data_IF_404148342350
#
_entry.id   IF_404148342350
#
_cell.length_a   1.000
_cell.length_b   1.000
_cell.length_c   1.000
_cell.angle_alpha   90.00
_cell.angle_beta   90.00
_cell.angle_gamma   90.00
#
_symmetry.space_group_name_H-M   'P 1'
#
loop_
_entity.id
_entity.type
_entity.pdbx_description
1 polymer ?
#
# COMPACT_ATOMS: atom_id res chain seq x y z
N UNK A 1 -34.84 23.38 3.66
CA UNK A 1 -34.86 22.07 4.70
C UNK A 1 -33.25 21.84 4.70
N UNK A 2 -32.29 21.71 4.14
CA UNK A 2 -31.08 21.34 5.04
C UNK A 2 -30.18 22.55 5.86
N UNK A 3 -29.91 23.62 4.75
CA UNK A 3 -30.02 24.59 5.71
C UNK A 3 -30.19 25.17 7.13
N UNK A 4 -31.56 24.80 6.90
CA UNK A 4 -31.92 25.03 8.75
C UNK A 4 -31.70 23.93 9.75
N UNK A 5 -31.47 22.56 9.08
CA UNK A 5 -30.60 21.15 10.02
C UNK A 5 -29.35 21.79 10.17
N UNK A 6 -28.17 21.81 9.51
CA UNK A 6 -27.10 22.37 9.53
C UNK A 6 -26.56 23.60 10.12
N UNK A 7 -27.32 24.58 10.43
CA UNK A 7 -27.69 25.91 11.73
C UNK A 7 -27.74 25.06 13.18
N UNK A 8 -28.69 23.71 13.10
CA UNK A 8 -28.95 23.37 14.18
C UNK A 8 -27.81 22.15 14.74
N UNK A 9 -27.27 22.01 14.09
CA UNK A 9 -26.19 20.87 14.42
C UNK A 9 -24.35 21.62 14.14
N UNK A 10 -24.43 22.91 13.47
CA UNK A 10 -22.83 23.19 13.83
C UNK A 10 -23.06 24.59 14.14
N UNK A 11 -24.07 25.19 14.49
CA UNK A 11 -23.99 26.75 15.00
C UNK A 11 -24.23 27.65 14.05
N UNK A 12 -24.14 29.14 14.16
CA UNK A 12 -23.97 30.13 13.23
C UNK A 12 -22.84 30.60 12.22
N UNK A 13 -21.90 29.29 12.89
CA UNK A 13 -20.37 29.69 12.55
C UNK A 13 -20.13 28.84 10.98
N UNK A 14 -20.93 27.93 10.43
CA UNK A 14 -20.59 27.64 9.44
C UNK A 14 -20.62 27.91 8.55
N UNK A 15 -21.88 29.29 8.00
CA UNK A 15 -21.97 30.31 6.69
C UNK A 15 -21.04 30.93 6.46
N UNK A 16 -20.22 31.60 7.39
CA UNK A 16 -19.19 32.51 7.00
C UNK A 16 -17.90 31.53 7.02
N UNK A 17 -17.87 30.53 7.61
CA UNK A 17 -16.93 29.59 6.89
C UNK A 17 -17.01 28.74 5.53
N UNK A 18 -18.25 28.44 5.11
CA UNK A 18 -18.43 27.89 4.01
C UNK A 18 -17.95 29.52 2.70
N UNK A 19 -18.31 30.24 3.21
CA UNK A 19 -18.62 31.62 1.91
C UNK A 19 -17.01 31.92 2.15
N UNK A 20 -16.08 31.88 3.01
CA UNK A 20 -14.50 32.21 3.04
C UNK A 20 -13.66 30.73 2.24
N UNK A 21 -14.30 29.30 2.41
CA UNK A 21 -13.88 28.12 1.72
C UNK A 21 -14.38 28.10 0.33
N UNK A 22 -15.20 28.89 -0.09
CA UNK A 22 -15.90 28.93 -1.66
C UNK A 22 -15.07 30.32 -2.38
N UNK A 23 -14.98 31.28 -1.10
CA UNK A 23 -14.24 32.68 -1.99
C UNK A 23 -13.02 32.44 -2.40
N UNK A 24 -12.24 31.46 -1.31
CA UNK A 24 -10.44 30.95 -1.20
C UNK A 24 -10.67 29.40 -2.35
N UNK A 25 -11.85 28.92 -2.62
CA UNK A 25 -11.45 27.16 -2.78
C UNK A 25 -10.74 27.18 -4.03
N UNK A 26 -10.63 27.42 -5.20
CA UNK A 26 -9.39 27.79 -6.15
C UNK A 26 -7.79 27.63 -5.61
N UNK A 27 -7.48 28.75 -4.32
CA UNK A 27 -6.48 28.70 -3.43
C UNK A 27 -6.25 27.88 -2.91
N UNK A 28 -7.23 27.12 -1.46
CA UNK A 28 -6.90 25.99 -0.92
C UNK A 28 -7.07 24.81 -1.84
N UNK A 29 -7.58 24.52 -3.20
CA UNK A 29 -7.79 22.90 -3.70
C UNK A 29 -6.75 23.27 -4.78
N UNK A 30 -6.10 23.80 -5.37
CA UNK A 30 -4.63 24.28 -6.04
C UNK A 30 -3.80 22.94 -5.76
N UNK A 31 -3.08 24.17 -4.36
CA UNK A 31 -2.19 23.08 -3.11
C UNK A 31 -2.43 22.18 -3.13
N UNK A 32 -4.04 21.51 -2.80
CA UNK A 32 -4.39 20.10 -2.02
C UNK A 32 -4.03 19.19 -3.47
N UNK A 33 -4.58 19.70 -4.59
CA UNK A 33 -4.72 18.83 -5.42
C UNK A 33 -2.96 18.29 -6.41
N UNK A 34 -1.96 19.14 -6.28
CA UNK A 34 -1.31 19.44 -6.36
C UNK A 34 -0.02 18.41 -5.35
N UNK A 35 -0.67 18.64 -4.05
CA UNK A 35 -0.11 17.54 -2.84
C UNK A 35 -0.34 16.24 -3.19
N UNK A 36 -1.17 16.16 -3.50
CA UNK A 36 -2.22 14.95 -3.98
C UNK A 36 -1.64 14.24 -5.42
N UNK A 37 -1.34 15.31 -5.98
CA UNK A 37 -0.51 14.82 -7.25
C UNK A 37 1.15 14.11 -6.89
N UNK A 38 1.97 14.63 -6.22
CA UNK A 38 2.73 14.34 -5.91
C UNK A 38 2.60 13.31 -4.53
N UNK A 39 2.00 12.80 -3.66
CA UNK A 39 1.88 11.79 -3.08
C UNK A 39 1.51 10.42 -4.36
N UNK A 40 0.43 10.83 -4.86
CA UNK A 40 0.17 9.49 -6.40
C UNK A 40 1.38 9.53 -6.86
N UNK A 41 2.30 10.41 -7.22
CA UNK A 41 4.13 10.10 -7.68
C UNK A 41 4.74 9.01 -7.16
N UNK A 42 5.18 9.49 -5.76
CA UNK A 42 5.47 9.01 -4.89
C UNK A 42 5.73 7.09 -4.15
N UNK A 43 3.86 7.00 -4.87
CA UNK A 43 3.20 6.09 -4.28
C UNK A 43 3.46 4.72 -5.54
N UNK A 44 4.03 5.32 -6.72
CA UNK A 44 4.28 5.18 -8.30
C UNK A 44 5.44 3.95 -7.58
N UNK A 45 6.41 4.62 -7.10
CA UNK A 45 7.83 3.35 -6.98
C UNK A 45 7.47 1.99 -5.99
N UNK A 46 6.91 2.09 -5.22
CA UNK A 46 5.68 0.95 -4.17
C UNK A 46 5.19 0.22 -4.97
N UNK A 47 4.19 0.92 -5.81
CA UNK A 47 3.50 -0.24 -7.36
C UNK A 47 4.45 -0.50 -7.92
N UNK A 48 5.08 -0.21 -8.53
CA UNK A 48 6.26 -0.70 -9.66
C UNK A 48 6.97 -1.70 -8.68
N UNK A 49 7.25 -1.38 -7.56
CA UNK A 49 8.30 -2.73 -6.91
C UNK A 49 7.24 -3.83 -6.95
N UNK A 50 6.45 -3.81 -6.35
CA UNK A 50 5.13 -4.59 -6.10
C UNK A 50 4.82 -5.47 -7.20
N UNK A 51 4.49 -4.84 -8.50
CA UNK A 51 4.18 -4.79 -9.77
C UNK A 51 5.64 -5.97 -10.34
N UNK A 52 7.26 -5.64 -10.65
CA UNK A 52 8.17 -6.50 -10.46
C UNK A 52 8.20 -7.27 -9.68
N UNK A 53 7.96 -7.27 -8.20
CA UNK A 53 8.11 -8.16 -7.29
C UNK A 53 7.11 -9.65 -7.88
N UNK A 54 6.00 -9.10 -8.16
CA UNK A 54 4.71 -10.05 -8.97
C UNK A 54 5.60 -11.00 -9.86
N UNK A 55 5.42 -10.40 -11.09
CA UNK A 55 6.64 -10.82 -12.57
C UNK A 55 7.89 -11.71 -12.00
N UNK A 56 8.41 -11.36 -11.23
CA UNK A 56 9.60 -12.36 -10.99
C UNK A 56 9.19 -13.73 -10.07
N UNK A 57 8.31 -13.61 -9.02
CA UNK A 57 6.79 -14.45 -9.00
C UNK A 57 6.90 -15.46 -9.59
N UNK A 58 6.13 -14.99 -10.38
CA UNK A 58 5.47 -15.84 -11.44
C UNK A 58 6.53 -16.36 -12.72
N UNK A 59 7.99 -15.62 -12.79
CA UNK A 59 9.24 -16.40 -13.33
C UNK A 59 10.33 -17.44 -12.61
N UNK A 60 9.14 -17.45 -11.19
CA UNK A 60 9.58 -18.65 -10.62
C UNK A 60 9.33 -20.22 -10.56
N UNK A 61 9.94 -21.18 -10.69
CA UNK A 61 9.30 -22.74 -10.81
C UNK A 61 9.08 -23.03 -9.59
N UNK A 62 9.90 -22.57 -8.22
CA UNK A 62 9.12 -23.16 -7.08
C UNK A 62 8.72 -22.24 -6.26
N UNK A 63 8.14 -20.92 -7.18
CA UNK A 63 7.56 -19.69 -6.60
C UNK A 63 6.95 -20.32 -5.13
N UNK A 64 6.08 -21.35 -5.23
CA UNK A 64 4.96 -21.40 -3.91
C UNK A 64 5.42 -22.50 -2.75
N UNK A 65 6.92 -23.24 -3.50
CA UNK A 65 7.55 -23.47 -1.88
C UNK A 65 8.78 -23.03 -1.60
N UNK A 66 9.05 -21.91 -2.40
CA UNK A 66 10.13 -21.10 -1.58
C UNK A 66 10.35 -20.51 0.18
N UNK A 67 11.03 -20.82 0.62
CA UNK A 67 11.39 -20.60 2.01
C UNK A 67 11.90 -18.54 1.76
N UNK A 68 11.58 -18.18 2.86
CA UNK A 68 11.81 -16.48 3.24
C UNK A 68 13.25 -16.34 3.22
N UNK A 69 14.02 -16.88 3.20
CA UNK A 69 15.29 -16.48 2.65
C UNK A 69 15.38 -16.33 1.31
N UNK A 70 14.84 -17.74 0.66
CA UNK A 70 14.90 -17.68 -1.22
C UNK A 70 14.33 -16.75 -1.58
N UNK A 71 13.06 -15.79 -1.42
CA UNK A 71 12.45 -15.05 -1.58
C UNK A 71 13.21 -14.11 -1.38
N UNK A 72 13.29 -13.16 -0.79
CA UNK A 72 14.33 -12.46 -0.06
C UNK A 72 15.44 -12.18 -0.82
N UNK A 73 16.79 -12.63 -1.00
CA UNK A 73 17.34 -13.16 -2.00
C UNK A 73 17.09 -13.10 -3.25
N UNK A 74 16.33 -12.98 -3.78
CA UNK A 74 15.50 -13.00 -5.27
C UNK A 74 14.57 -11.50 -5.32
N UNK A 75 14.20 -11.50 -4.29
CA UNK A 75 12.83 -10.25 -4.78
C UNK A 75 13.56 -8.76 -4.00
N UNK A 76 14.31 -9.11 -3.40
CA UNK A 76 15.36 -7.78 -2.50
C UNK A 76 16.21 -6.97 -3.83
N UNK A 77 16.64 -8.26 -4.43
CA UNK A 77 17.33 -6.93 -5.60
C UNK A 77 16.24 -6.85 -6.69
N UNK A 78 15.42 -6.92 -7.04
CA UNK A 78 14.19 -6.72 -7.97
C UNK A 78 14.15 -5.06 -7.42
N UNK A 79 13.48 -5.45 -6.13
CA UNK A 79 12.79 -3.92 -4.96
C UNK A 79 13.99 -2.66 -5.45
N UNK A 80 15.28 -3.47 -5.16
CA UNK A 80 16.20 -2.25 -5.26
C UNK A 80 16.83 -1.71 -6.56
N UNK A 81 16.53 -2.83 -7.46
CA UNK A 81 16.53 -2.26 -8.96
C UNK A 81 15.10 -1.24 -9.32
N UNK A 82 14.10 -1.60 -8.69
CA UNK A 82 13.25 -0.63 -9.56
C UNK A 82 13.33 0.49 -8.86
N UNK A 83 13.47 0.52 -7.29
CA UNK A 83 13.91 1.80 -6.40
C UNK A 83 14.58 2.98 -7.49
N UNK A 84 15.62 2.26 -7.69
CA UNK A 84 16.90 3.25 -8.76
C UNK A 84 16.40 3.85 -9.60
N UNK A 85 14.95 3.53 -10.15
CA UNK A 85 14.43 3.96 -11.11
C UNK A 85 13.74 5.18 -10.78
N UNK A 86 13.13 5.20 -8.95
CA UNK A 86 12.30 6.29 -8.71
C UNK A 86 12.92 7.49 -8.08
N UNK A 87 12.65 8.68 -8.41
CA UNK A 87 13.27 9.92 -7.49
C UNK A 87 12.47 10.14 -6.06
N UNK A 88 10.92 9.35 -6.01
CA UNK A 88 10.75 10.00 -5.00
C UNK A 88 9.91 8.37 -4.35
N UNK A 89 10.15 8.82 -2.73
CA UNK A 89 9.06 7.51 -2.21
C UNK A 89 8.05 7.94 -0.84
N UNK A 90 7.30 7.40 -0.33
CA UNK A 90 6.71 8.01 0.84
C UNK A 90 7.97 7.59 2.14
N UNK A 91 7.95 8.63 2.84
CA UNK A 91 8.91 8.85 3.99
C UNK A 91 8.34 7.72 5.22
N UNK A 92 6.97 7.42 5.01
CA UNK A 92 6.60 6.46 6.11
C UNK A 92 5.14 5.66 6.07
N UNK A 93 4.56 5.28 7.35
CA UNK A 93 3.57 4.73 7.30
C UNK A 93 2.75 5.58 7.42
N UNK A 94 1.41 5.90 6.43
CA UNK A 94 0.49 6.98 6.01
C UNK A 94 0.69 7.38 4.60
N UNK A 95 1.83 7.25 3.95
CA UNK A 95 1.68 8.26 2.65
C UNK A 95 1.62 9.82 2.53
N UNK A 96 1.32 10.02 3.82
CA UNK A 96 1.15 11.85 3.57
C UNK A 96 2.77 12.56 3.46
N UNK A 97 3.76 11.81 4.06
CA UNK A 97 5.38 12.51 3.88
C UNK A 97 6.04 11.40 2.48
N UNK A 98 7.07 12.32 1.98
CA UNK A 98 7.38 12.20 0.65
C UNK A 98 9.30 12.95 1.15
N UNK A 99 10.09 11.44 0.63
CA UNK A 99 11.26 11.48 0.58
C UNK A 99 12.02 11.03 -0.69
N UNK A 100 13.32 11.41 -1.00
CA UNK A 100 13.95 11.03 -1.91
C UNK A 100 13.95 9.38 -2.04
N UNK A 101 13.82 8.64 -2.74
CA UNK A 101 13.56 7.33 -3.11
C UNK A 101 15.32 6.70 -3.25
N UNK A 102 15.45 6.05 -1.93
CA UNK A 102 16.59 5.18 -1.33
C UNK A 102 16.35 3.57 -2.09
N UNK A 103 17.36 2.91 -2.48
CA UNK A 103 17.14 1.54 -2.65
C UNK A 103 16.57 0.75 -1.54
N UNK A 104 17.64 0.88 -0.55
CA UNK A 104 17.92 0.56 0.99
C UNK A 104 16.43 0.82 1.48
N UNK A 105 16.33 2.18 1.22
CA UNK A 105 14.94 2.35 2.73
C UNK A 105 13.52 2.35 2.02
N UNK A 106 13.59 1.73 0.51
CA UNK A 106 11.99 1.01 0.14
C UNK A 106 12.58 -0.24 0.43
N UNK A 107 13.26 -1.18 -0.15
CA UNK A 107 13.12 -2.65 0.70
C UNK A 107 13.16 -2.27 2.00
N UNK A 108 13.38 -1.92 3.08
CA UNK A 108 13.06 -1.37 4.41
C UNK A 108 11.63 -1.25 4.80
N UNK A 109 11.10 -0.26 4.25
CA UNK A 109 9.67 0.28 4.14
C UNK A 109 8.65 -0.89 3.58
N UNK A 110 9.64 -2.02 2.53
CA UNK A 110 8.01 -2.46 2.49
C UNK A 110 8.30 -3.96 2.87
N UNK A 111 9.58 -4.41 3.52
CA UNK A 111 10.02 -5.33 4.38
C UNK A 111 9.56 -4.98 5.70
N UNK A 112 9.20 -4.10 5.88
CA UNK A 112 9.07 -3.97 7.96
C UNK A 112 8.56 -4.54 8.51
N UNK A 113 7.30 -5.48 7.39
CA UNK A 113 6.46 -5.90 8.73
C UNK A 113 7.60 -7.71 8.39
N UNK A 114 7.23 -8.06 9.36
CA UNK A 114 7.76 -9.59 9.34
C UNK A 114 6.90 -10.18 8.64
N UNK A 115 7.51 -11.44 7.88
CA UNK A 115 6.95 -12.59 6.93
C UNK A 115 6.11 -11.30 5.63
N UNK A 116 6.27 -10.13 5.27
CA UNK A 116 5.73 -9.48 4.46
C UNK A 116 6.11 -10.48 3.30
N UNK A 117 7.46 -10.59 2.47
CA UNK A 117 7.63 -11.47 1.11
C UNK A 117 6.41 -12.79 1.32
N UNK A 118 6.71 -13.34 2.72
CA UNK A 118 5.71 -15.09 2.18
C UNK A 118 4.52 -14.55 2.41
N UNK A 119 3.56 -13.19 2.61
CA UNK A 119 2.35 -12.79 2.81
C UNK A 119 2.18 -12.41 1.45
N UNK A 120 3.06 -11.87 0.78
CA UNK A 120 3.26 -11.18 -0.51
C UNK A 120 3.24 -12.45 -1.41
N UNK A 121 3.63 -13.19 -1.82
CA UNK A 121 3.69 -14.57 -1.99
C UNK A 121 1.98 -15.25 -2.23
N UNK A 122 1.93 -15.46 -0.44
CA UNK A 122 0.74 -16.39 -0.28
C UNK A 122 -0.51 -15.86 -0.58
N UNK A 123 -0.55 -14.52 -0.96
CA UNK A 123 -1.60 -13.95 -1.37
C UNK A 123 -1.62 -14.03 -3.16
N UNK A 124 -0.77 -13.29 -3.70
CA UNK A 124 -0.72 -13.50 -5.07
C UNK A 124 -0.91 -14.87 -5.62
N UNK A 125 -0.42 -16.38 -5.06
CA UNK A 125 -0.55 -17.28 -5.57
C UNK A 125 -1.49 -17.96 -4.51
N UNK A 126 -1.98 -17.58 -4.00
CA UNK A 126 -3.56 -17.98 -2.92
C UNK A 126 -3.24 -19.20 -2.45
N UNK A 127 -2.30 -19.36 -1.94
CA UNK A 127 -1.95 -20.09 -1.23
C UNK A 127 -2.62 -19.99 0.66
N UNK A 128 -2.69 -18.68 0.90
CA UNK A 128 -3.55 -18.54 2.21
C UNK A 128 -4.67 -19.03 2.55
N UNK A 129 -5.59 -19.22 0.99
CA UNK A 129 -7.25 -19.43 1.34
C UNK A 129 -6.70 -21.57 1.84
N UNK A 130 -5.75 -22.10 1.22
CA UNK A 130 -5.80 -23.09 1.21
C UNK A 130 -5.68 -24.02 3.13
N UNK A 131 -5.21 -23.25 3.17
CA UNK A 131 -4.99 -23.78 5.07
C UNK A 131 -6.38 -23.97 5.91
N UNK A 132 -7.34 -23.13 5.92
CA UNK A 132 -8.42 -22.70 6.18
C UNK A 132 -9.19 -23.85 5.84
N UNK A 133 -9.02 -24.81 4.69
CA UNK A 133 -9.95 -25.95 3.65
C UNK A 133 -8.91 -27.35 4.12
N UNK A 134 -7.78 -27.40 4.85
CA UNK A 134 -7.54 -28.46 5.71
C UNK A 134 -7.66 -28.96 7.18
N UNK A 135 -8.12 -28.25 7.79
CA UNK A 135 -8.57 -28.33 8.97
C UNK A 135 -9.89 -28.77 9.71
N UNK A 136 -10.62 -28.96 8.07
CA UNK A 136 -11.70 -29.14 8.16
C UNK A 136 -12.24 -30.56 7.72
N UNK A 137 -11.19 -31.18 6.95
CA UNK A 137 -10.76 -32.83 6.59
C UNK A 137 -10.13 -33.70 7.57
N UNK A 138 -9.37 -33.64 7.94
CA UNK A 138 -8.40 -34.35 9.46
C UNK A 138 -9.88 -34.59 10.58
N UNK A 139 -10.85 -34.21 10.72
CA UNK A 139 -12.10 -34.38 11.86
C UNK A 139 -12.69 -35.22 11.79
N UNK A 140 -13.05 -35.58 10.42
CA UNK A 140 -13.99 -36.74 10.02
C UNK A 140 -13.34 -37.84 9.84
N UNK A 141 -11.85 -38.56 10.37
CA UNK A 141 -11.42 -39.56 10.24
C UNK A 141 -10.86 -40.40 11.73
N UNK A 142 -11.73 -40.34 12.35
CA UNK A 142 -11.31 -40.31 13.78
C UNK A 142 -12.34 -41.02 14.15
N UNK A 143 -13.66 -41.35 13.92
CA UNK A 143 -14.99 -41.79 14.07
C UNK A 143 -15.49 -42.78 13.14
N UNK A 144 -14.74 -43.63 12.63
CA UNK A 144 -15.38 -44.98 12.20
C UNK A 144 -14.66 -46.39 12.83
#
# INVERSE_FOLDING_TARGET
MVNSMLDMMLGHWWRPLLDYYFAHFTWISIPLVAWLAVLVVSHLAVKDAEKSMRAALDGMPDAKKANGKTLTRRLEPVIRETASRHRWMPAGPGGIWIRRCDPDDLVEHMTHLPNYLLRFRDQHLGLATGQKRRGSKRRRSLAG
#
